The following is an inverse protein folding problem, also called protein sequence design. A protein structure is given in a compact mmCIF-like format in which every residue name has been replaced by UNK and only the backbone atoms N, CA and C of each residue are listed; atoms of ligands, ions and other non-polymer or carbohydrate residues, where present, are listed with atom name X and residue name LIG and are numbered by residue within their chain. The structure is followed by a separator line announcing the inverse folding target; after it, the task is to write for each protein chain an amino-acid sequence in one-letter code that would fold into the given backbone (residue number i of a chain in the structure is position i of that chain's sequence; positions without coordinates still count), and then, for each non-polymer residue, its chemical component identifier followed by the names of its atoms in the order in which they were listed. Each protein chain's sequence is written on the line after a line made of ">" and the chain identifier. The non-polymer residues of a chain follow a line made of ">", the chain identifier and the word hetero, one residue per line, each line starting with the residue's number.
data_IF_347197818283
#
_entry.id   IF_347197818283
#
_cell.length_a   1.000
_cell.length_b   1.000
_cell.length_c   1.000
_cell.angle_alpha   90.00
_cell.angle_beta   90.00
_cell.angle_gamma   90.00
#
_symmetry.space_group_name_H-M   'P 1'
#
loop_
_entity.id
_entity.type
_entity.pdbx_description
1 polymer ?
#
# COMPACT_ATOMS: atom_id res chain seq x y z
N UNK A 1 6.58 -20.52 40.15
CA UNK A 1 7.32 -20.61 38.64
C UNK A 1 6.11 -20.73 37.75
N UNK A 2 5.49 -19.25 37.68
CA UNK A 2 4.33 -19.00 36.50
C UNK A 2 4.86 -17.78 35.14
N UNK A 3 5.95 -17.21 35.87
CA UNK A 3 6.62 -16.81 34.60
C UNK A 3 7.46 -17.14 33.30
N UNK A 4 7.75 -18.58 33.36
CA UNK A 4 8.25 -18.60 32.00
C UNK A 4 7.13 -19.52 30.77
N UNK A 5 5.72 -19.77 31.19
CA UNK A 5 5.15 -20.35 30.41
C UNK A 5 4.42 -19.53 29.63
N UNK A 6 4.42 -18.44 30.40
CA UNK A 6 3.47 -17.24 29.45
C UNK A 6 4.49 -16.56 28.63
N UNK A 7 5.59 -16.18 28.93
CA UNK A 7 6.66 -15.65 28.15
C UNK A 7 7.41 -16.80 27.03
N UNK A 8 6.99 -18.26 26.83
CA UNK A 8 7.58 -19.05 25.89
C UNK A 8 6.10 -18.65 25.28
N UNK A 9 4.83 -19.12 25.83
CA UNK A 9 4.11 -19.12 24.45
C UNK A 9 3.28 -17.94 23.85
N UNK A 10 3.47 -16.58 24.50
CA UNK A 10 3.79 -15.73 23.82
C UNK A 10 5.10 -15.50 22.63
N UNK A 11 6.01 -15.88 23.28
CA UNK A 11 7.15 -15.62 21.73
C UNK A 11 6.88 -17.13 21.27
N UNK A 12 6.50 -18.51 21.48
CA UNK A 12 6.01 -19.07 20.20
C UNK A 12 5.00 -18.38 19.06
N UNK A 13 3.65 -18.20 19.48
CA UNK A 13 2.75 -17.71 18.66
C UNK A 13 3.18 -16.51 17.95
N UNK A 14 3.72 -15.57 18.31
CA UNK A 14 4.47 -14.85 17.54
C UNK A 14 5.33 -14.55 16.94
N UNK A 15 6.19 -15.99 17.02
CA UNK A 15 7.45 -16.63 16.37
C UNK A 15 6.77 -16.95 14.64
N UNK A 16 6.08 -18.23 15.06
CA UNK A 16 4.91 -18.64 14.11
C UNK A 16 4.48 -17.83 13.05
N UNK A 17 3.47 -16.74 13.72
CA UNK A 17 2.28 -15.90 13.01
C UNK A 17 2.99 -14.90 12.61
N UNK A 18 3.81 -14.14 13.24
CA UNK A 18 4.14 -12.78 12.74
C UNK A 18 5.19 -12.62 11.81
N UNK A 19 6.52 -13.23 13.01
CA UNK A 19 7.79 -13.55 12.52
C UNK A 19 7.73 -13.56 11.28
N UNK A 20 7.59 -14.86 10.33
CA UNK A 20 7.48 -14.85 9.14
C UNK A 20 7.19 -13.33 8.19
N UNK A 21 6.07 -13.18 8.42
CA UNK A 21 5.41 -11.71 7.99
C UNK A 21 6.20 -10.89 8.02
N UNK A 22 6.96 -10.68 8.76
CA UNK A 22 8.08 -9.40 9.21
C UNK A 22 8.80 -9.40 8.42
N UNK A 23 9.42 -11.01 8.35
CA UNK A 23 10.69 -11.04 7.57
C UNK A 23 10.28 -10.54 6.27
N UNK A 24 9.28 -11.05 5.50
CA UNK A 24 8.84 -10.90 4.00
C UNK A 24 8.33 -8.99 4.00
N UNK A 25 7.90 -8.68 4.86
CA UNK A 25 7.69 -7.30 4.70
C UNK A 25 8.93 -6.46 4.86
N UNK A 26 10.00 -6.92 5.83
CA UNK A 26 11.32 -5.89 5.62
C UNK A 26 11.88 -6.24 4.10
N UNK A 27 12.06 -7.78 3.47
CA UNK A 27 12.24 -7.82 2.52
C UNK A 27 11.73 -7.22 1.26
N UNK A 28 10.60 -6.45 1.63
CA UNK A 28 9.37 -6.31 0.56
C UNK A 28 10.25 -4.69 0.66
N UNK A 29 9.92 -3.99 1.63
CA UNK A 29 11.08 -2.76 1.91
C UNK A 29 12.24 -2.45 1.44
N UNK A 30 13.11 -3.26 1.42
CA UNK A 30 14.33 -3.59 1.00
C UNK A 30 14.22 -3.23 -0.86
N UNK A 31 13.35 -4.66 -1.26
CA UNK A 31 13.22 -4.39 -2.66
C UNK A 31 12.64 -3.03 -3.41
N UNK A 32 11.53 -2.52 -2.57
CA UNK A 32 11.10 -1.85 -3.25
C UNK A 32 12.24 -0.28 -3.15
N UNK A 33 12.91 -0.34 -1.89
CA UNK A 33 13.94 0.92 -1.71
C UNK A 33 15.20 0.73 -2.98
N UNK A 34 15.54 -0.75 -3.06
CA UNK A 34 16.63 -1.21 -4.37
C UNK A 34 16.33 -0.42 -5.33
N UNK A 35 14.97 -0.97 -5.99
CA UNK A 35 14.18 -0.99 -7.29
C UNK A 35 14.44 0.70 -7.75
N UNK A 36 13.79 1.75 -6.37
CA UNK A 36 13.67 2.94 -6.87
C UNK A 36 14.86 3.44 -6.75
N UNK A 37 16.08 3.56 -5.91
CA UNK A 37 17.23 3.99 -5.96
C UNK A 37 17.58 3.54 -7.40
N UNK A 38 17.84 2.16 -7.78
CA UNK A 38 18.44 1.45 -8.99
C UNK A 38 17.83 2.80 -10.24
N UNK A 39 16.22 2.39 -10.47
CA UNK A 39 15.89 3.19 -11.14
C UNK A 39 15.40 4.47 -11.24
N UNK A 40 15.93 5.53 -10.24
CA UNK A 40 15.95 6.63 -10.03
C UNK A 40 17.30 7.28 -11.09
N UNK A 41 17.99 5.87 -10.90
CA UNK A 41 19.62 7.05 -11.84
C UNK A 41 19.29 6.35 -13.44
N UNK A 42 18.50 5.37 -13.67
CA UNK A 42 18.61 5.23 -15.44
C UNK A 42 17.21 6.45 -15.47
N UNK A 43 17.95 7.25 -16.48
CA UNK A 43 16.90 7.82 -17.75
C UNK A 43 15.75 7.24 -18.25
N UNK A 44 14.41 7.88 -18.29
CA UNK A 44 13.58 7.27 -19.12
C UNK A 44 13.75 7.00 -20.78
N UNK A 45 14.60 7.83 -21.36
CA UNK A 45 15.01 8.20 -22.85
C UNK A 45 14.08 8.98 -23.37
N UNK A 46 12.79 9.35 -22.59
CA UNK A 46 11.49 10.21 -23.48
C UNK A 46 12.02 11.96 -23.24
N UNK A 47 12.97 12.13 -22.43
CA UNK A 47 13.21 13.43 -21.88
C UNK A 47 12.03 14.45 -21.51
N UNK A 48 11.08 13.65 -21.10
CA UNK A 48 9.66 14.18 -20.31
C UNK A 48 10.23 13.60 -18.77
N UNK A 49 9.41 14.87 -17.72
CA UNK A 49 9.65 15.12 -16.75
C UNK A 49 8.58 13.98 -16.20
N UNK A 50 8.39 13.31 -14.64
CA UNK A 50 7.17 13.17 -14.16
C UNK A 50 5.72 13.85 -14.36
N UNK A 51 6.03 14.78 -13.91
CA UNK A 51 4.49 15.66 -14.15
C UNK A 51 4.62 15.68 -15.43
N UNK A 52 5.19 15.91 -16.72
CA UNK A 52 4.73 16.00 -18.13
C UNK A 52 4.12 14.79 -18.35
N UNK A 53 4.76 13.57 -18.11
CA UNK A 53 4.21 12.01 -18.48
C UNK A 53 2.70 11.97 -17.34
N UNK A 54 2.59 12.36 -16.33
CA UNK A 54 1.37 12.43 -15.73
C UNK A 54 -0.12 13.01 -16.25
N UNK A 55 0.54 14.25 -16.91
CA UNK A 55 -0.45 15.23 -17.45
C UNK A 55 -0.65 14.53 -18.84
N UNK A 56 0.19 13.90 -19.74
CA UNK A 56 0.46 13.21 -21.24
C UNK A 56 -0.89 11.93 -20.51
N UNK A 57 -0.80 11.32 -20.01
CA UNK A 57 -1.53 10.24 -19.67
C UNK A 57 -3.15 10.54 -19.36
N UNK A 58 -3.13 11.54 -18.22
CA UNK A 58 -4.71 12.38 -17.71
C UNK A 58 -5.05 12.49 -19.65
N UNK A 59 -4.70 13.71 -19.79
CA UNK A 59 -5.05 14.47 -20.91
C UNK A 59 -5.50 12.80 -22.32
N UNK A 60 -4.66 11.69 -22.50
CA UNK A 60 -5.16 10.70 -23.38
C UNK A 60 -6.54 9.96 -22.98
N UNK A 61 -6.40 9.94 -21.50
CA UNK A 61 -7.97 9.35 -20.63
C UNK A 61 -8.86 10.37 -20.50
N UNK A 62 -8.66 11.63 -21.28
CA UNK A 62 -10.40 12.84 -21.56
C UNK A 62 -9.95 13.31 -19.76
N UNK A 63 -8.60 13.16 -19.01
CA UNK A 63 -9.24 13.85 -17.65
C UNK A 63 -8.24 15.11 -17.36
N UNK A 64 -8.94 16.15 -18.04
CA UNK A 64 -8.39 17.43 -18.11
C UNK A 64 -8.38 18.17 -17.05
N UNK A 65 -9.47 17.98 -16.02
CA UNK A 65 -10.06 18.40 -14.81
C UNK A 65 -8.77 17.93 -13.64
N UNK A 66 -8.25 16.77 -13.60
CA UNK A 66 -7.53 16.56 -12.70
C UNK A 66 -6.22 17.21 -12.85
N UNK A 67 -5.60 17.98 -11.75
CA UNK A 67 -4.39 18.21 -11.82
C UNK A 67 -3.24 17.98 -11.51
N UNK A 68 -1.94 18.13 -11.80
CA UNK A 68 -0.68 17.58 -11.28
C UNK A 68 -0.21 18.41 -9.90
N UNK A 69 0.45 18.44 -9.02
CA UNK A 69 0.57 18.90 -8.56
C UNK A 69 2.06 18.76 -7.91
N UNK A 70 3.15 19.43 -6.97
CA UNK A 70 4.38 18.48 -6.65
C UNK A 70 4.34 19.12 -4.78
N UNK A 71 4.26 18.11 -4.56
CA UNK A 71 4.70 17.78 -2.71
C UNK A 71 5.49 17.58 -2.10
N UNK A 72 6.08 18.36 -1.13
CA UNK A 72 7.11 17.63 -0.05
C UNK A 72 7.44 16.46 -0.10
N UNK A 73 8.66 16.09 0.47
CA UNK A 73 9.03 14.51 0.99
C UNK A 73 9.51 14.02 -0.18
N UNK A 74 9.32 12.33 0.52
CA UNK A 74 10.08 11.22 -0.66
C UNK A 74 8.86 9.96 -0.78
N UNK A 75 8.60 9.74 -2.00
CA UNK A 75 7.69 8.57 -1.96
C UNK A 75 6.26 8.80 -1.44
N UNK A 76 6.00 10.62 -1.83
CA UNK A 76 4.77 10.96 -0.70
C UNK A 76 4.15 11.17 -1.85
N UNK A 77 3.98 10.49 -3.28
CA UNK A 77 2.92 10.18 -4.30
C UNK A 77 1.82 9.99 -4.07
N UNK A 78 0.58 10.49 -4.61
CA UNK A 78 -0.49 9.98 -4.53
C UNK A 78 -1.32 11.02 -5.34
N UNK A 79 -2.43 9.77 -5.84
CA UNK A 79 -3.71 10.45 -6.11
C UNK A 79 -4.91 10.61 -4.87
N UNK A 80 -5.50 12.15 -5.36
CA UNK A 80 -6.68 12.12 -4.41
C UNK A 80 -8.27 12.47 -4.95
N UNK A 81 -8.61 11.53 -5.00
CA UNK A 81 -10.02 11.79 -5.75
C UNK A 81 -11.07 12.82 -5.03
N UNK A 82 -10.75 13.34 -3.53
CA UNK A 82 -11.62 14.25 -3.36
C UNK A 82 -11.24 15.54 -3.93
N UNK A 83 -10.45 15.68 -4.15
CA UNK A 83 -9.55 16.72 -4.99
C UNK A 83 -9.43 17.03 -6.49
N UNK A 84 -9.34 16.01 -6.89
CA UNK A 84 -8.97 15.59 -8.22
C UNK A 84 -7.82 15.79 -8.76
N UNK A 85 -6.58 15.55 -7.63
CA UNK A 85 -5.46 16.20 -7.75
C UNK A 85 -3.89 14.67 -7.92
N UNK A 86 -3.28 14.43 -8.83
CA UNK A 86 -2.46 13.74 -8.66
C UNK A 86 -1.33 14.21 -7.93
N UNK A 87 -0.50 14.19 -6.86
CA UNK A 87 0.10 14.83 -6.02
C UNK A 87 1.92 13.99 -6.44
N UNK A 88 2.62 14.91 -6.54
CA UNK A 88 3.99 14.02 -6.73
C UNK A 88 4.91 14.51 -6.09
N UNK A 89 6.26 13.93 -5.29
CA UNK A 89 7.22 14.34 -4.52
C UNK A 89 8.33 14.62 -5.51
N UNK A 90 8.99 15.96 -4.96
CA UNK A 90 9.39 16.28 -5.95
C UNK A 90 10.70 16.06 -6.58
N UNK A 91 11.65 14.65 -6.36
CA UNK A 91 11.91 13.68 -7.15
C UNK A 91 11.62 13.34 -7.98
N UNK A 92 10.31 12.97 -8.49
CA UNK A 92 8.81 12.18 -9.67
C UNK A 92 8.56 13.56 -10.46
N UNK A 93 8.16 14.16 -9.27
CA UNK A 93 7.72 15.78 -10.50
C UNK A 93 8.58 16.41 -11.67
N UNK A 94 9.94 16.87 -10.98
CA UNK A 94 10.66 17.16 -11.86
C UNK A 94 11.95 15.75 -12.36
N UNK A 95 11.63 14.56 -11.97
CA UNK A 95 12.62 13.90 -12.46
C UNK A 95 12.30 13.16 -13.77
N UNK A 96 13.25 12.81 -14.40
CA UNK A 96 12.95 12.07 -15.64
C UNK A 96 13.01 11.05 -15.84
N UNK A 97 13.64 10.07 -14.48
CA UNK A 97 14.26 8.54 -14.68
C UNK A 97 13.14 7.89 -14.74
N UNK A 98 13.77 6.13 -14.64
CA UNK A 98 12.15 5.20 -15.21
C UNK A 98 11.72 5.33 -14.07
N UNK A 99 12.31 5.55 -12.76
CA UNK A 99 10.89 5.59 -11.73
C UNK A 99 10.27 6.58 -11.71
N UNK A 100 10.59 7.94 -11.66
CA UNK A 100 9.83 8.98 -11.93
C UNK A 100 8.83 8.42 -12.61
N UNK A 101 8.93 7.84 -14.24
CA UNK A 101 8.21 8.18 -14.88
C UNK A 101 6.74 6.76 -14.61
N UNK A 102 7.73 6.05 -14.16
CA UNK A 102 6.44 4.77 -13.43
C UNK A 102 5.98 4.96 -12.62
N UNK A 103 6.50 5.80 -11.12
CA UNK A 103 5.61 6.01 -9.85
C UNK A 103 4.58 7.33 -10.70
N UNK A 104 4.76 8.36 -11.61
CA UNK A 104 4.14 9.00 -11.94
C UNK A 104 3.02 8.65 -12.92
N UNK A 105 3.07 7.27 -13.62
CA UNK A 105 1.86 6.62 -14.12
C UNK A 105 1.17 6.03 -13.36
N UNK A 106 1.74 5.22 -12.36
CA UNK A 106 0.99 4.80 -11.28
C UNK A 106 -0.12 5.24 -10.78
N UNK A 107 0.16 6.92 -9.76
CA UNK A 107 -0.58 7.63 -9.80
C UNK A 107 -1.64 7.97 -10.49
N UNK A 108 -1.42 8.53 -12.30
CA UNK A 108 -2.61 8.71 -12.66
C UNK A 108 -3.59 6.83 -13.01
N UNK A 109 -2.85 6.03 -12.61
CA UNK A 109 -3.61 4.58 -12.95
C UNK A 109 -5.02 4.65 -11.87
N UNK A 110 -4.64 5.46 -10.61
CA UNK A 110 -5.50 5.65 -9.35
C UNK A 110 -6.60 6.61 -10.06
N UNK A 111 -6.18 7.84 -10.82
CA UNK A 111 -7.46 8.78 -11.48
C UNK A 111 -7.53 8.19 -12.57
N UNK A 112 -7.58 7.44 -13.31
CA UNK A 112 -8.20 6.33 -14.36
C UNK A 112 -9.07 5.52 -13.77
N UNK A 113 -8.99 4.95 -12.73
CA UNK A 113 -9.41 3.92 -11.91
C UNK A 113 -10.85 4.99 -11.43
N UNK A 114 -10.56 6.02 -10.59
CA UNK A 114 -11.14 6.65 -10.05
C UNK A 114 -12.64 7.19 -11.51
N UNK A 115 -12.34 7.78 -12.71
CA UNK A 115 -13.26 8.22 -13.85
C UNK A 115 -13.73 6.76 -14.07
N UNK A 116 -13.48 5.43 -14.34
CA UNK A 116 -13.99 4.56 -14.53
C UNK A 116 -14.97 4.08 -13.81
N UNK A 117 -15.18 4.45 -12.41
CA UNK A 117 -16.11 4.12 -11.02
C UNK A 117 -15.70 2.77 -11.09
N UNK A 118 -14.03 2.76 -10.52
CA UNK A 118 -13.79 1.17 -9.86
C UNK A 118 -13.90 0.91 -8.65
N UNK A 119 -15.00 -0.64 -8.55
CA UNK A 119 -15.65 -0.63 -7.41
C UNK A 119 -14.58 -0.75 -6.19
N UNK A 120 -13.76 -1.07 -6.19
CA UNK A 120 -12.80 -1.79 -5.24
C UNK A 120 -12.42 -0.17 -4.66
N UNK A 121 -11.49 0.57 -5.41
CA UNK A 121 -10.98 1.41 -5.28
C UNK A 121 -12.34 2.52 -4.49
N UNK A 122 -13.59 2.91 -4.35
CA UNK A 122 -14.63 3.52 -3.73
C UNK A 122 -14.58 2.64 -3.06
N UNK A 123 -15.05 1.54 -2.79
CA UNK A 123 -14.84 0.56 -1.21
C UNK A 123 -13.70 1.13 -0.46
N UNK A 124 -13.03 1.08 -0.89
CA UNK A 124 -11.57 1.40 -0.24
C UNK A 124 -11.64 3.20 0.04
N UNK A 125 -11.63 3.82 -0.88
CA UNK A 125 -12.07 5.36 -0.16
C UNK A 125 -13.13 5.85 0.75
N UNK A 126 -14.48 4.77 0.98
CA UNK A 126 -15.65 5.15 2.12
C UNK A 126 -15.01 4.47 3.14
N UNK A 127 -13.91 3.28 3.01
CA UNK A 127 -14.35 2.66 4.67
C UNK A 127 -12.36 3.15 4.90
N UNK A 128 -11.83 3.94 4.33
CA UNK A 128 -10.30 4.11 4.54
C UNK A 128 -10.19 5.16 6.13
N UNK A 129 -11.48 5.81 6.65
CA UNK A 129 -11.47 6.71 7.70
C UNK A 129 -11.66 5.78 8.71
N UNK A 130 -13.02 4.78 8.62
CA UNK A 130 -13.34 4.17 9.47
C UNK A 130 -11.89 3.09 10.22
N UNK A 131 -11.30 2.18 8.83
CA UNK A 131 -10.51 1.73 9.24
C UNK A 131 -8.74 2.14 10.07
N UNK A 132 -9.00 3.43 9.76
CA UNK A 132 -7.48 3.94 10.42
C UNK A 132 -8.20 4.39 11.94
N UNK A 133 -9.40 4.74 12.10
CA UNK A 133 -9.84 5.05 13.25
C UNK A 133 -9.78 3.62 13.93
N UNK A 134 -10.17 3.03 13.66
CA UNK A 134 -10.56 1.37 14.07
C UNK A 134 -9.31 0.53 14.66
N UNK A 135 -7.73 0.91 13.45
CA UNK A 135 -6.72 0.70 13.54
C UNK A 135 -6.20 1.24 15.00
N UNK A 136 -6.66 2.19 15.27
CA UNK A 136 -5.70 3.01 16.43
C UNK A 136 -6.76 2.56 17.93
N UNK A 137 -7.80 2.23 17.85
CA UNK A 137 -9.07 1.48 18.76
C UNK A 137 -8.59 0.05 19.37
N UNK A 138 -8.19 -0.39 18.22
CA UNK A 138 -7.73 -2.30 18.48
C UNK A 138 -6.96 -2.20 19.86
N UNK A 139 -6.14 -1.79 19.52
CA UNK A 139 -5.17 -1.65 20.70
C UNK A 139 -5.76 -1.56 22.15
N UNK A 140 -6.39 -0.08 22.27
CA UNK A 140 -7.18 0.28 22.95
C UNK A 140 -8.31 -0.75 23.84
N UNK A 141 -9.02 -1.59 23.19
CA UNK A 141 -9.99 -2.17 23.34
C UNK A 141 -9.31 -3.31 23.85
N UNK A 142 -8.02 -4.13 23.48
CA UNK A 142 -7.40 -4.95 23.59
C UNK A 142 -7.30 -4.67 25.12
N UNK A 143 -6.33 -3.94 25.47
CA UNK A 143 -5.79 -3.17 26.52
C UNK A 143 -6.93 -3.28 27.71
N UNK A 144 -7.93 -2.41 27.61
CA UNK A 144 -8.72 -2.34 28.29
C UNK A 144 -9.50 -3.79 28.31
N UNK A 145 -9.71 -4.76 27.59
CA UNK A 145 -10.42 -6.08 27.65
C UNK A 145 -9.54 -6.82 29.07
N UNK A 146 -8.08 -6.75 28.81
CA UNK A 146 -7.21 -7.16 29.66
C UNK A 146 -7.51 -6.72 31.11
N UNK A 147 -7.74 -5.65 31.23
CA UNK A 147 -8.06 -4.99 32.32
C UNK A 147 -9.71 -5.00 33.60
N UNK A 148 -10.26 -5.11 32.35
CA UNK A 148 -11.97 -4.81 32.78
C UNK A 148 -12.67 -5.82 32.67
N UNK A 149 -12.63 -6.33 31.12
CA UNK A 149 -13.57 -7.69 30.70
C UNK A 149 -13.27 -8.18 29.22
N UNK A 150 -12.94 -9.69 29.32
CA UNK A 150 -13.01 -10.39 28.01
C UNK A 150 -13.73 -9.80 26.76
N UNK A 151 -15.32 -9.24 27.10
CA UNK A 151 -15.72 -8.41 25.96
C UNK A 151 -14.86 -8.13 24.82
N UNK A 152 -14.03 -6.81 25.06
CA UNK A 152 -13.66 -5.85 24.65
C UNK A 152 -12.38 -6.44 24.15
N UNK A 153 -11.56 -7.48 24.65
CA UNK A 153 -10.88 -8.14 23.77
C UNK A 153 -11.25 -8.92 22.20
N UNK A 154 -12.87 -9.33 22.86
CA UNK A 154 -13.38 -9.67 21.12
C UNK A 154 -14.11 -8.91 20.69
N UNK A 155 -14.27 -8.07 20.75
CA UNK A 155 -14.33 -6.30 20.18
C UNK A 155 -13.74 -5.80 19.62
N UNK A 156 -11.90 -5.68 20.14
CA UNK A 156 -10.84 -5.46 19.62
C UNK A 156 -10.73 -6.39 18.20
N UNK A 157 -10.72 -7.37 18.44
CA UNK A 157 -10.46 -8.53 17.74
C UNK A 157 -11.58 -8.43 16.00
N UNK A 158 -12.54 -8.09 16.64
CA UNK A 158 -13.80 -8.06 15.72
C UNK A 158 -13.04 -6.58 14.85
N UNK A 159 -12.93 -6.24 15.05
CA UNK A 159 -12.22 -4.56 14.93
C UNK A 159 -11.20 -4.57 13.89
N UNK A 160 -10.19 -5.41 14.27
CA UNK A 160 -9.29 -5.55 13.87
C UNK A 160 -9.55 -6.46 12.70
N UNK A 161 -10.12 -7.40 12.31
CA UNK A 161 -10.37 -8.16 11.22
C UNK A 161 -11.23 -7.41 10.58
N UNK A 162 -11.96 -6.52 10.51
CA UNK A 162 -12.30 -5.02 9.59
C UNK A 162 -11.44 -4.57 9.22
N UNK A 163 -10.12 -4.31 9.89
CA UNK A 163 -8.92 -3.46 9.25
C UNK A 163 -8.27 -4.81 8.49
N UNK A 164 -8.41 -5.88 8.61
CA UNK A 164 -7.60 -6.84 7.98
C UNK A 164 -8.35 -7.48 6.45
N UNK A 165 -9.51 -7.06 6.38
CA UNK A 165 -10.65 -7.16 5.42
C UNK A 165 -10.39 -6.09 4.55
N UNK A 166 -9.98 -4.74 5.26
CA UNK A 166 -9.79 -3.12 4.23
C UNK A 166 -8.47 -3.62 3.89
N UNK A 167 -7.70 -4.45 4.63
CA UNK A 167 -6.22 -4.34 3.50
C UNK A 167 -6.38 -5.40 2.29
N UNK A 168 -7.09 -6.36 2.72
CA UNK A 168 -7.29 -7.54 1.34
C UNK A 168 -8.06 -6.67 -0.05
N UNK A 169 -9.12 -5.76 0.63
CA UNK A 169 -10.13 -5.05 -0.48
C UNK A 169 -9.03 -4.07 -1.11
N UNK A 170 -8.07 -3.61 -0.56
CA UNK A 170 -7.09 -2.88 -1.09
C UNK A 170 -6.17 -3.01 -2.63
N UNK A 171 -5.85 -4.47 -1.76
CA UNK A 171 -4.51 -4.91 -2.86
C UNK A 171 -5.64 -4.89 -4.33
N UNK A 172 -6.46 -5.68 -4.87
CA UNK A 172 -6.89 -5.12 -5.68
C UNK A 172 -6.86 -3.66 -6.83
N UNK A 173 -6.67 -2.69 -5.85
CA UNK A 173 -6.75 -1.31 -6.53
C UNK A 173 -5.54 -1.37 -6.66
N UNK A 174 -3.92 -1.38 -6.06
CA UNK A 174 -3.00 -1.73 -6.07
C UNK A 174 -2.24 -2.10 -7.76
N UNK A 175 -2.75 -3.36 -7.55
CA UNK A 175 -2.46 -4.34 -8.59
C UNK A 175 -3.35 -3.79 -9.80
N UNK A 176 -4.22 -3.13 -9.89
CA UNK A 176 -4.94 -2.53 -11.06
C UNK A 176 -4.70 -1.10 -11.38
N UNK A 177 -3.61 -0.31 -10.62
CA UNK A 177 -3.32 0.98 -10.98
C UNK A 177 -2.08 0.55 -11.38
N UNK A 178 -1.14 -0.34 -11.00
CA UNK A 178 0.05 -0.79 -11.31
C UNK A 178 -0.33 -1.34 -12.83
N UNK A 179 -1.26 -1.88 -13.43
CA UNK A 179 -1.37 -2.32 -14.94
C UNK A 179 -1.87 -1.21 -15.39
N UNK A 180 -2.48 -0.83 -14.98
CA UNK A 180 -3.09 0.80 -15.81
C UNK A 180 -1.77 1.30 -16.24
N UNK A 181 -0.82 1.58 -15.08
CA UNK A 181 0.42 2.32 -15.92
C UNK A 181 0.87 1.77 -16.91
N UNK A 182 1.23 0.56 -16.58
CA UNK A 182 2.15 -0.14 -17.55
C UNK A 182 1.78 -0.43 -19.11
N UNK A 183 0.38 -0.43 -18.95
CA UNK A 183 -0.37 -0.28 -20.61
C UNK A 183 -0.58 1.24 -21.11
N UNK A 184 -0.70 2.17 -19.87
CA UNK A 184 -0.35 3.53 -21.00
C UNK A 184 0.77 3.48 -21.61
N UNK A 185 2.28 3.42 -20.22
CA UNK A 185 3.82 3.20 -20.57
C UNK A 185 3.93 2.56 -22.05
N UNK A 186 3.32 1.55 -22.14
CA UNK A 186 3.50 0.80 -23.30
C UNK A 186 2.94 1.28 -24.67
N UNK A 187 2.08 2.11 -24.51
CA UNK A 187 1.37 2.69 -25.57
C UNK A 187 2.00 4.20 -25.85
N UNK A 188 3.01 3.67 -26.56
CA UNK A 188 4.22 4.90 -26.98
C UNK A 188 4.71 5.67 -26.08
N UNK A 189 4.22 5.55 -25.02
CA UNK A 189 5.12 6.39 -24.33
C UNK A 189 6.74 6.28 -23.62
N UNK A 190 6.72 4.87 -23.41
CA UNK A 190 8.35 4.37 -23.24
C UNK A 190 8.67 3.47 -24.05
N UNK A 191 10.07 3.23 -24.33
CA UNK A 191 10.97 2.08 -24.92
C UNK A 191 10.71 0.83 -24.80
N UNK A 192 10.55 0.14 -25.60
CA UNK A 192 10.45 -1.76 -25.02
C UNK A 192 11.17 -2.46 -24.36
N UNK A 193 12.22 -2.01 -24.23
CA UNK A 193 13.80 -2.15 -23.33
C UNK A 193 13.56 -1.48 -22.04
N UNK A 194 12.80 -0.64 -22.23
CA UNK A 194 12.26 0.58 -20.52
C UNK A 194 11.08 -0.09 -19.87
N UNK A 195 10.44 -0.93 -20.20
CA UNK A 195 8.68 -1.72 -19.71
C UNK A 195 9.25 -2.23 -18.42
N UNK A 196 10.62 -3.22 -19.07
CA UNK A 196 10.99 -4.39 -17.94
C UNK A 196 11.31 -3.84 -16.39
N UNK A 197 12.09 -3.09 -16.47
CA UNK A 197 12.44 -2.10 -15.17
C UNK A 197 11.47 -1.22 -14.52
N UNK A 198 10.26 -0.81 -15.60
CA UNK A 198 9.39 -0.11 -15.08
C UNK A 198 8.07 -1.15 -14.13
N UNK A 199 7.82 -2.39 -15.03
CA UNK A 199 7.51 -2.87 -14.11
C UNK A 199 7.90 -3.77 -12.85
N UNK A 200 9.55 -3.47 -12.72
CA UNK A 200 10.26 -4.27 -11.42
C UNK A 200 9.95 -3.24 -10.66
N UNK A 201 9.84 -1.52 -10.42
CA UNK A 201 9.72 -0.45 -9.70
C UNK A 201 7.97 -0.61 -9.44
N UNK A 202 7.32 -0.81 -10.13
CA UNK A 202 5.61 -1.02 -10.17
C UNK A 202 5.63 -2.67 -9.36
N UNK A 203 5.89 -4.04 -9.58
CA UNK A 203 5.39 -4.82 -8.80
C UNK A 203 6.26 -4.62 -7.33
N UNK A 204 7.96 -3.98 -7.04
CA UNK A 204 8.09 -3.94 -5.93
C UNK A 204 7.10 -2.90 -4.81
N UNK A 205 7.06 -1.88 -5.67
CA UNK A 205 5.84 -1.06 -5.19
C UNK A 205 4.33 -2.16 -4.46
N UNK A 206 3.99 -2.95 -5.38
CA UNK A 206 2.76 -4.00 -4.80
C UNK A 206 3.43 -4.83 -3.86
N UNK A 207 4.40 -5.11 -3.82
CA UNK A 207 4.96 -6.10 -2.83
C UNK A 207 4.36 -5.81 -0.88
N UNK A 208 4.95 -4.37 -1.19
CA UNK A 208 4.55 -3.68 0.18
C UNK A 208 3.65 -3.87 0.32
N UNK A 209 2.22 -3.50 -0.42
CA UNK A 209 0.93 -3.83 -0.03
C UNK A 209 0.60 -5.27 0.67
N UNK A 210 1.57 -6.41 -0.09
CA UNK A 210 1.25 -7.39 0.30
C UNK A 210 1.73 -8.06 1.15
N UNK A 211 2.63 -7.26 1.90
CA UNK A 211 3.37 -7.31 2.76
C UNK A 211 2.96 -7.09 3.95
N UNK A 212 2.10 -6.14 3.94
CA UNK A 212 1.25 -5.47 4.93
C UNK A 212 0.28 -6.20 5.47
N UNK A 213 -0.24 -6.61 4.55
CA UNK A 213 -1.76 -7.11 4.65
C UNK A 213 -1.18 -8.80 5.28
N UNK A 214 0.19 -9.41 4.88
CA UNK A 214 0.74 -10.37 5.97
C UNK A 214 0.60 -10.18 7.12
N UNK A 215 1.34 -8.95 7.75
CA UNK A 215 1.72 -9.06 8.55
C UNK A 215 0.63 -9.01 9.33
N UNK A 216 -0.87 -8.18 8.83
CA UNK A 216 -1.95 -7.83 9.54
C UNK A 216 -2.39 -9.30 9.79
N UNK A 217 -2.80 -9.57 8.71
CA UNK A 217 -2.89 -11.52 8.86
C UNK A 217 -2.30 -12.44 10.49
N UNK A 218 -1.05 -12.02 10.26
CA UNK A 218 -0.12 -12.69 10.96
C UNK A 218 -0.61 -12.31 12.65
N UNK A 219 -0.74 -11.00 12.84
CA UNK A 219 -1.10 -10.29 14.22
C UNK A 219 -2.67 -10.87 14.50
N UNK A 220 -3.65 -11.15 13.24
CA UNK A 220 -5.11 -11.16 13.46
C UNK A 220 -4.99 -12.93 14.11
N UNK A 221 -4.23 -14.04 13.34
CA UNK A 221 -4.07 -15.05 13.88
C UNK A 221 -3.34 -15.37 15.61
N UNK A 222 -2.71 -14.30 15.29
CA UNK A 222 -1.89 -14.22 16.80
C UNK A 222 -2.57 -14.08 17.92
N UNK A 223 -3.73 -12.66 17.37
CA UNK A 223 -4.22 -12.59 18.68
C UNK A 223 -5.36 -13.73 19.50
N UNK A 224 -5.70 -14.15 17.73
CA UNK A 224 -6.97 -15.18 17.81
C UNK A 224 -6.51 -16.71 18.90
N UNK A 225 -5.26 -16.84 18.56
CA UNK A 225 -4.57 -18.34 19.30
C UNK A 225 -3.67 -17.22 20.81
N UNK A 226 -4.22 -16.64 21.08
CA UNK A 226 -4.10 -15.76 22.67
C UNK A 226 -5.62 -15.82 23.26
N UNK A 227 -6.43 -16.06 22.58
CA UNK A 227 -7.26 -15.63 22.89
C UNK A 227 -8.54 -17.00 23.15
N UNK A 228 -8.15 -18.04 22.54
CA UNK A 228 -8.83 -19.31 21.91
C UNK A 228 -8.51 -20.25 23.26
N UNK A 229 -7.01 -20.13 23.83
CA UNK A 229 -6.53 -21.08 24.84
C UNK A 229 -6.69 -20.14 25.94
N UNK A 230 -7.43 -18.84 26.30
CA UNK A 230 -8.37 -18.18 27.32
C UNK A 230 -9.58 -18.82 27.65
N UNK A 231 -10.28 -19.85 26.52
CA UNK A 231 -11.50 -20.70 26.93
C UNK A 231 -11.93 -21.58 27.29
N UNK A 232 -10.43 -22.23 27.65
CA UNK A 232 -9.89 -23.58 27.61
C UNK A 232 -9.28 -23.79 29.15
#
# INVERSE_FOLDING_TARGET
>A
MIGNYYGGEYYSSWILFVLPAMLFASYAQLKISSAFNKYSKVSSGTGYTGAQIARMILDRNGLHDVRVEQVGGKLTDHYDPRTKVVRLSSSIYGGNSIASMSVSAHEVGHAIQHAEGYFPLILRNNIAPIANIGSRLVWLFIFIGFAISPFFIELGIALFLAVVLFQIVTLPVEFNASSRALVQLENGIMERDKIKPAKDVLKAAALTYVAATLVAIGELLRLLALTSRRRD
#
